data_IF_250420708271
#
_entry.id   IF_250420708271
#
_cell.length_a   1.000
_cell.length_b   1.000
_cell.length_c   1.000
_cell.angle_alpha   90.00
_cell.angle_beta   90.00
_cell.angle_gamma   90.00
#
_symmetry.space_group_name_H-M   'P 1'
#
loop_
_entity.id
_entity.type
_entity.pdbx_description
1 polymer ?
#
# COMPACT_ATOMS: atom_id res chain seq x y z
N UNK A 1 -21.48 -30.28 -19.12
CA UNK A 1 -20.05 -29.97 -19.84
C UNK A 1 -18.55 -29.93 -18.75
N UNK A 2 -19.00 -30.01 -17.51
CA UNK A 2 -18.55 -29.92 -16.34
C UNK A 2 -18.67 -31.26 -15.30
N UNK A 3 -18.07 -32.29 -14.57
CA UNK A 3 -18.40 -32.73 -13.60
C UNK A 3 -18.22 -32.72 -12.27
N UNK A 4 -18.68 -33.46 -11.36
CA UNK A 4 -18.43 -33.55 -10.27
C UNK A 4 -16.79 -33.39 -9.15
N UNK A 5 -16.43 -32.69 -8.79
CA UNK A 5 -15.05 -32.42 -8.64
C UNK A 5 -13.90 -31.60 -9.75
N UNK A 6 -14.28 -31.14 -10.86
CA UNK A 6 -14.17 -30.48 -12.08
C UNK A 6 -13.38 -29.11 -11.18
N UNK A 7 -12.49 -28.41 -11.80
CA UNK A 7 -11.62 -27.29 -10.96
C UNK A 7 -11.95 -26.00 -12.14
N UNK A 8 -12.36 -25.21 -11.68
CA UNK A 8 -12.73 -23.99 -12.89
C UNK A 8 -11.28 -22.92 -11.69
N UNK A 9 -10.74 -22.66 -12.44
CA UNK A 9 -9.46 -21.49 -11.75
C UNK A 9 -9.81 -20.08 -12.83
N UNK A 10 -10.06 -18.96 -11.76
CA UNK A 10 -10.12 -17.32 -12.23
C UNK A 10 -8.74 -16.95 -12.08
N UNK A 11 -8.02 -16.85 -13.25
CA UNK A 11 -6.56 -16.23 -13.01
C UNK A 11 -6.26 -14.62 -13.70
N UNK A 12 -7.60 -14.28 -13.68
CA UNK A 12 -8.09 -12.94 -13.87
C UNK A 12 -7.97 -11.77 -12.33
N UNK A 13 -7.64 -10.26 -12.95
CA UNK A 13 -8.05 -9.77 -11.84
C UNK A 13 -9.61 -9.20 -11.47
N UNK A 14 -10.06 -9.87 -11.16
CA UNK A 14 -11.58 -10.09 -10.48
C UNK A 14 -11.99 -9.45 -9.29
N UNK A 15 -12.93 -8.73 -9.03
CA UNK A 15 -13.39 -8.89 -7.91
C UNK A 15 -13.58 -9.22 -6.80
N UNK A 16 -12.92 -9.31 -5.58
CA UNK A 16 -12.63 -10.74 -4.62
C UNK A 16 -13.89 -11.11 -4.39
N UNK A 17 -15.09 -9.86 -4.10
CA UNK A 17 -16.63 -10.60 -3.50
C UNK A 17 -16.95 -11.32 -4.60
N UNK A 18 -16.86 -11.06 -5.78
CA UNK A 18 -17.53 -11.79 -7.05
C UNK A 18 -16.87 -13.17 -7.42
N UNK A 19 -15.27 -13.87 -6.79
CA UNK A 19 -14.67 -14.41 -6.60
C UNK A 19 -15.59 -15.61 -5.22
N UNK A 20 -15.44 -14.39 -4.21
CA UNK A 20 -16.44 -14.77 -2.86
C UNK A 20 -18.13 -15.57 -3.64
N UNK A 21 -18.65 -15.02 -4.28
CA UNK A 21 -19.82 -15.04 -4.76
C UNK A 21 -19.75 -16.67 -5.83
N UNK A 22 -18.17 -16.51 -6.83
CA UNK A 22 -18.61 -17.38 -7.76
C UNK A 22 -18.14 -18.94 -6.97
N UNK A 23 -17.24 -19.08 -6.09
CA UNK A 23 -17.00 -20.17 -4.70
C UNK A 23 -18.13 -20.85 -4.38
N UNK A 24 -18.55 -19.81 -4.12
CA UNK A 24 -19.77 -20.57 -3.21
C UNK A 24 -21.27 -21.08 -3.84
N UNK A 25 -21.53 -20.40 -5.26
CA UNK A 25 -22.27 -20.78 -6.26
C UNK A 25 -21.67 -22.10 -7.09
N UNK A 26 -20.49 -22.54 -7.06
CA UNK A 26 -20.01 -23.27 -7.78
C UNK A 26 -19.60 -24.80 -6.41
N UNK A 27 -19.81 -24.92 -5.42
CA UNK A 27 -19.73 -25.54 -4.62
C UNK A 27 -20.69 -26.20 -4.09
N UNK A 28 -22.15 -25.58 -5.05
CA UNK A 28 -23.34 -26.26 -4.17
C UNK A 28 -23.85 -27.26 -5.67
N UNK A 29 -23.02 -26.70 -6.55
CA UNK A 29 -23.03 -27.78 -8.04
C UNK A 29 -21.92 -29.20 -8.31
N UNK A 30 -21.07 -29.59 -7.28
CA UNK A 30 -20.04 -29.51 -6.47
C UNK A 30 -19.18 -29.49 -7.45
N UNK A 31 -18.69 -28.02 -8.33
CA UNK A 31 -17.49 -28.06 -9.19
C UNK A 31 -16.63 -27.16 -8.09
N UNK A 32 -15.22 -27.43 -7.88
CA UNK A 32 -14.79 -26.90 -7.27
C UNK A 32 -13.95 -25.35 -7.95
N UNK A 33 -13.83 -24.23 -7.29
CA UNK A 33 -13.20 -23.33 -8.08
C UNK A 33 -12.40 -22.38 -7.15
N UNK A 34 -11.16 -21.60 -7.85
CA UNK A 34 -9.89 -20.95 -7.53
C UNK A 34 -9.94 -19.32 -8.10
N UNK A 35 -9.74 -18.76 -7.30
CA UNK A 35 -9.76 -17.26 -7.68
C UNK A 35 -8.41 -17.11 -7.46
N UNK A 36 -7.52 -17.08 -8.55
CA UNK A 36 -5.83 -16.92 -8.28
C UNK A 36 -5.40 -15.32 -8.97
N UNK A 37 -4.91 -15.13 -8.08
CA UNK A 37 -4.14 -13.64 -8.36
C UNK A 37 -3.12 -14.03 -9.39
N UNK A 38 -2.98 -13.44 -10.29
CA UNK A 38 -1.43 -13.41 -11.40
C UNK A 38 -0.38 -12.19 -11.33
N UNK A 39 0.52 -12.66 -10.82
CA UNK A 39 1.22 -10.84 -10.95
C UNK A 39 2.80 -11.12 -11.67
N UNK A 40 3.35 -10.13 -12.44
CA UNK A 40 4.64 -10.30 -12.99
C UNK A 40 4.38 -9.35 -14.38
N UNK A 41 3.27 -9.39 -15.29
CA UNK A 41 3.53 -8.93 -16.23
C UNK A 41 3.19 -10.02 -17.66
N UNK A 42 4.00 -9.92 -18.83
CA UNK A 42 4.16 -10.51 -19.54
C UNK A 42 5.14 -11.73 -19.06
N UNK A 43 6.58 -10.79 -19.28
CA UNK A 43 7.89 -11.61 -18.99
C UNK A 43 7.75 -12.39 -17.15
N UNK A 44 6.68 -12.15 -16.61
CA UNK A 44 6.46 -12.31 -15.45
C UNK A 44 5.72 -14.18 -15.39
N UNK A 45 4.82 -13.74 -16.20
CA UNK A 45 3.67 -15.22 -17.19
C UNK A 45 4.51 -16.03 -17.79
N UNK A 46 5.47 -15.35 -18.36
CA UNK A 46 6.23 -16.54 -19.15
C UNK A 46 7.62 -17.33 -18.67
N UNK A 47 8.11 -16.62 -17.90
CA UNK A 47 9.10 -17.22 -16.95
C UNK A 47 9.30 -17.61 -15.39
N UNK A 48 8.15 -16.99 -14.84
CA UNK A 48 7.76 -17.19 -13.04
C UNK A 48 6.87 -16.29 -12.81
N UNK A 49 5.58 -16.07 -12.87
CA UNK A 49 5.00 -15.31 -12.22
C UNK A 49 4.73 -15.34 -10.60
N UNK A 50 4.22 -14.61 -9.84
CA UNK A 50 3.47 -14.65 -8.57
C UNK A 50 2.27 -15.11 -8.33
N UNK A 51 1.95 -15.99 -7.88
CA UNK A 51 0.21 -17.03 -7.96
C UNK A 51 -0.14 -16.74 -6.52
N UNK A 52 -1.10 -16.23 -6.18
CA UNK A 52 -1.84 -16.04 -5.55
C UNK A 52 -3.65 -16.85 -5.04
N UNK A 53 -3.43 -17.97 -5.34
CA UNK A 53 -4.53 -19.00 -5.24
C UNK A 53 -5.21 -18.93 -3.84
N UNK A 54 -6.76 -18.94 -4.25
CA UNK A 54 -7.49 -19.26 -3.35
C UNK A 54 -8.64 -19.36 -3.40
N UNK A 55 -9.66 -20.30 -2.53
CA UNK A 55 -11.32 -20.34 -2.76
C UNK A 55 -11.62 -21.98 -2.33
N UNK A 56 -11.54 -22.63 -2.91
CA UNK A 56 -12.20 -24.48 -2.25
C UNK A 56 -10.77 -24.87 -2.07
N UNK A 57 -10.66 -25.34 -0.74
CA UNK A 57 -9.52 -25.70 -0.52
C UNK A 57 -8.80 -27.48 -1.00
N UNK A 58 -10.24 -28.13 -1.19
CA UNK A 58 -10.36 -28.98 -1.76
C UNK A 58 -9.39 -29.63 -3.12
N UNK A 59 -9.44 -28.32 -4.48
CA UNK A 59 -8.86 -28.05 -5.43
C UNK A 59 -7.15 -28.04 -5.04
N UNK A 60 -6.65 -27.64 -4.07
CA UNK A 60 -5.60 -26.87 -3.73
C UNK A 60 -4.76 -28.41 -4.21
N UNK A 61 -4.31 -29.51 -3.90
CA UNK A 61 -3.65 -31.12 -3.61
C UNK A 61 -3.93 -31.17 -5.85
N UNK A 62 -5.01 -30.51 -6.22
CA UNK A 62 -4.65 -30.98 -7.69
C UNK A 62 -4.14 -30.19 -8.41
N UNK A 63 -3.70 -28.88 -7.69
CA UNK A 63 -3.71 -27.65 -8.91
C UNK A 63 -1.92 -27.26 -8.31
N UNK A 64 -1.65 -27.61 -7.23
CA UNK A 64 -0.24 -27.21 -6.16
C UNK A 64 0.78 -27.46 -7.18
N UNK A 65 1.48 -28.85 -7.40
CA UNK A 65 2.17 -29.56 -8.38
C UNK A 65 2.47 -28.07 -9.59
N UNK A 66 1.43 -27.72 -10.72
CA UNK A 66 1.31 -27.04 -11.74
C UNK A 66 1.84 -25.64 -11.09
N UNK A 67 1.11 -24.80 -10.36
CA UNK A 67 1.08 -23.84 -9.74
C UNK A 67 2.36 -23.10 -9.37
N UNK A 68 3.10 -23.88 -8.25
CA UNK A 68 4.41 -24.44 -7.75
C UNK A 68 5.51 -24.31 -8.46
N UNK A 69 5.22 -25.32 -9.21
CA UNK A 69 6.15 -25.82 -10.75
C UNK A 69 6.59 -24.15 -11.40
N UNK A 70 5.31 -23.39 -12.32
CA UNK A 70 5.22 -22.39 -13.58
C UNK A 70 5.97 -21.36 -12.58
N UNK A 71 5.44 -20.98 -10.82
CA UNK A 71 5.71 -20.01 -10.19
C UNK A 71 7.11 -19.81 -10.00
N UNK A 72 7.59 -17.97 -10.19
CA UNK A 72 9.01 -17.84 -9.70
C UNK A 72 9.56 -18.49 -8.40
N UNK A 73 10.81 -18.55 -8.55
CA UNK A 73 11.96 -18.78 -7.19
C UNK A 73 12.34 -18.05 -6.50
N UNK A 74 12.29 -17.89 -5.18
CA UNK A 74 13.27 -17.23 -4.05
C UNK A 74 14.03 -18.18 -3.36
N UNK A 75 15.32 -18.70 -3.51
CA UNK A 75 16.11 -19.33 -2.50
C UNK A 75 15.33 -20.75 -2.44
N UNK A 76 14.85 -21.02 -3.45
CA UNK A 76 14.32 -22.47 -4.13
C UNK A 76 12.84 -22.33 -4.04
N UNK A 77 12.37 -21.67 -2.98
CA UNK A 77 10.92 -21.79 -2.42
C UNK A 77 9.96 -20.73 -3.47
N UNK A 78 9.00 -21.35 -3.85
CA UNK A 78 8.00 -21.28 -5.20
C UNK A 78 7.02 -19.89 -4.15
N UNK A 79 7.44 -18.64 -5.69
CA UNK A 79 6.49 -17.56 -5.03
C UNK A 79 5.10 -17.89 -5.11
N UNK A 80 4.29 -19.24 -4.44
CA UNK A 80 3.08 -19.38 -4.98
C UNK A 80 3.08 -20.43 -3.57
N UNK A 81 1.79 -20.26 -2.71
CA UNK A 81 0.96 -21.33 -1.61
C UNK A 81 -0.23 -20.56 -2.00
N UNK A 82 -0.96 -21.61 -1.18
CA UNK A 82 -2.64 -21.49 -0.56
C UNK A 82 -2.87 -20.35 -0.09
N UNK A 83 -3.34 -19.39 -0.26
CA UNK A 83 -3.58 -18.06 0.27
C UNK A 83 -4.96 -18.03 1.44
N UNK A 84 -6.11 -18.69 1.16
CA UNK A 84 -7.53 -19.13 1.81
C UNK A 84 -8.04 -19.49 1.15
N UNK A 85 -9.26 -19.41 1.87
CA UNK A 85 -10.85 -19.86 1.07
C UNK A 85 -11.18 -18.20 0.46
N UNK A 86 -12.42 -18.35 -0.13
CA UNK A 86 -13.46 -18.02 -0.79
C UNK A 86 -12.59 -17.10 -1.89
N UNK A 87 -12.91 -15.67 -2.02
CA UNK A 87 -12.19 -14.42 -2.58
C UNK A 87 -10.48 -14.14 -1.77
N UNK A 88 -10.15 -15.00 -1.29
CA UNK A 88 -9.07 -14.36 -0.49
C UNK A 88 -7.58 -14.00 -1.51
N UNK A 89 -7.54 -14.89 -2.88
CA UNK A 89 -6.68 -14.94 -3.15
C UNK A 89 -6.51 -13.78 -4.14
N UNK A 90 -7.84 -13.12 -4.92
CA UNK A 90 -8.16 -12.33 -5.22
C UNK A 90 -7.88 -11.23 -4.32
N UNK A 91 -8.26 -10.96 -2.99
CA UNK A 91 -8.40 -10.04 -2.21
C UNK A 91 -6.78 -9.80 -2.02
N UNK A 92 -5.79 -10.90 -1.79
CA UNK A 92 -4.58 -10.34 -1.98
C UNK A 92 -3.86 -9.83 -3.18
N UNK A 93 -4.16 -10.03 -4.05
CA UNK A 93 -4.00 -10.21 -5.21
C UNK A 93 -4.44 -8.11 -5.27
N UNK A 94 -5.61 -7.70 -5.22
CA UNK A 94 -6.08 -6.58 -4.86
C UNK A 94 -5.34 -5.03 -3.99
N UNK A 95 -4.94 -6.33 -2.92
CA UNK A 95 -3.75 -5.41 -1.71
C UNK A 95 -2.25 -5.26 -2.53
N UNK A 96 -2.06 -6.34 -3.23
CA UNK A 96 -0.55 -5.89 -3.97
C UNK A 96 -0.36 -5.06 -4.72
N UNK A 97 -1.67 -4.93 -5.46
CA UNK A 97 -1.97 -3.30 -6.14
C UNK A 97 -1.95 -2.20 -5.34
N UNK A 98 -1.94 -1.98 -4.44
CA UNK A 98 -2.32 -0.80 -3.67
C UNK A 98 -0.95 -0.15 -3.04
N UNK A 99 -0.02 -1.52 -2.81
CA UNK A 99 1.11 -1.30 -2.64
C UNK A 99 1.57 -1.06 -3.48
N UNK A 100 1.57 -1.37 -4.48
CA UNK A 100 1.89 -1.22 -5.99
C UNK A 100 2.31 0.24 -5.96
N UNK A 101 0.93 0.55 -6.16
CA UNK A 101 0.71 2.41 -6.44
C UNK A 101 1.29 3.23 -5.13
N UNK A 102 1.38 2.80 -4.08
CA UNK A 102 1.89 3.08 -3.27
C UNK A 102 3.84 3.46 -3.34
N UNK A 103 4.19 2.09 -3.69
CA UNK A 103 5.71 2.19 -4.12
C UNK A 103 6.15 3.24 -5.03
N UNK A 104 5.37 3.20 -6.16
CA UNK A 104 5.39 4.04 -7.30
C UNK A 104 5.31 5.39 -7.06
N UNK A 105 4.23 5.80 -6.12
CA UNK A 105 4.18 7.10 -5.80
C UNK A 105 5.19 7.81 -5.22
N UNK A 106 5.91 6.89 -3.69
CA UNK A 106 6.88 7.40 -3.27
C UNK A 106 8.33 7.63 -3.80
N UNK A 107 8.51 6.69 -5.24
CA UNK A 107 9.81 6.48 -5.92
C UNK A 107 9.67 7.89 -6.53
N UNK A 108 8.18 8.40 -7.09
CA UNK A 108 8.10 9.92 -7.93
C UNK A 108 7.77 11.22 -6.84
N UNK A 109 7.56 11.00 -5.86
CA UNK A 109 8.33 12.13 -4.64
C UNK A 109 9.92 12.36 -4.43
N UNK A 110 10.28 11.03 -4.19
CA UNK A 110 11.74 10.70 -4.03
C UNK A 110 12.50 11.69 -5.72
N UNK A 111 12.21 11.16 -6.47
CA UNK A 111 11.87 11.62 -8.05
C UNK A 111 12.11 13.19 -7.91
N UNK A 112 11.08 13.71 -7.91
CA UNK A 112 10.71 15.18 -7.53
C UNK A 112 11.25 15.99 -6.74
N UNK A 113 11.68 15.62 -5.36
CA UNK A 113 12.77 16.44 -4.46
C UNK A 113 13.94 15.92 -5.12
N UNK A 114 14.49 15.25 -5.65
CA UNK A 114 15.79 15.48 -6.49
C UNK A 114 15.59 16.59 -7.42
N UNK A 115 15.03 16.24 -8.08
CA UNK A 115 15.22 17.27 -9.22
C UNK A 115 14.87 18.29 -8.97
N UNK A 116 13.68 18.70 -8.06
CA UNK A 116 13.46 20.16 -7.74
C UNK A 116 13.86 20.96 -6.38
N UNK A 117 13.71 20.19 -5.76
CA UNK A 117 14.84 20.54 -4.79
C UNK A 117 16.52 20.51 -4.11
N UNK A 118 17.09 19.45 -4.52
CA UNK A 118 18.32 18.99 -4.70
C UNK A 118 19.21 19.26 -6.58
N UNK A 119 18.53 19.82 -7.25
CA UNK A 119 18.88 20.00 -8.30
C UNK A 119 19.68 19.17 -9.14
N UNK A 120 19.38 17.85 -9.12
CA UNK A 120 20.37 16.87 -10.02
C UNK A 120 19.41 16.64 -11.32
N UNK A 121 20.09 16.66 -12.29
CA UNK A 121 19.95 16.12 -13.97
C UNK A 121 19.35 14.59 -13.96
N UNK A 122 18.97 14.06 -14.98
CA UNK A 122 18.28 12.55 -15.44
C UNK A 122 19.62 11.04 -14.94
N UNK A 123 20.09 11.63 -15.41
CA UNK A 123 22.10 10.76 -15.88
C UNK A 123 22.13 10.80 -13.97
N UNK A 124 22.69 12.14 -13.12
CA UNK A 124 22.84 11.89 -12.07
C UNK A 124 21.51 11.21 -10.62
N UNK A 125 20.39 11.35 -10.88
CA UNK A 125 19.11 10.38 -10.35
C UNK A 125 19.14 9.06 -10.70
N UNK A 126 19.42 8.44 -12.24
CA UNK A 126 20.15 7.26 -12.41
C UNK A 126 20.43 6.62 -11.63
N UNK A 127 21.76 7.63 -11.82
CA UNK A 127 22.98 6.52 -10.29
C UNK A 127 22.35 6.64 -9.00
N UNK A 128 21.59 7.70 -9.06
CA UNK A 128 21.27 7.62 -7.36
C UNK A 128 20.61 6.66 -6.81
N UNK A 129 19.74 6.24 -8.16
CA UNK A 129 18.78 4.87 -7.65
C UNK A 129 19.02 3.86 -7.94
N UNK A 130 20.31 3.49 -8.58
CA UNK A 130 21.22 2.65 -8.93
C UNK A 130 21.65 2.16 -7.85
N UNK A 131 22.12 3.65 -6.71
CA UNK A 131 23.05 3.01 -5.70
C UNK A 131 22.10 2.41 -4.67
N UNK A 132 21.28 3.11 -4.63
CA UNK A 132 19.75 2.81 -3.26
C UNK A 132 19.58 1.41 -3.92
N UNK A 133 19.32 1.14 -5.46
CA UNK A 133 19.31 -0.52 -5.99
C UNK A 133 19.95 -1.57 -4.81
N UNK A 134 21.39 -1.34 -3.97
CA UNK A 134 22.32 -1.90 -3.66
C UNK A 134 22.37 -1.99 -2.88
N UNK A 135 21.18 -1.44 -1.98
CA UNK A 135 20.79 -1.47 -0.41
C UNK A 135 19.56 -1.93 -0.04
N UNK A 136 18.88 -1.17 1.12
CA UNK A 136 17.81 -1.18 1.89
C UNK A 136 16.49 -1.02 0.94
N UNK A 137 16.75 -0.45 -0.42
CA UNK A 137 15.71 -0.21 -1.05
C UNK A 137 15.99 -1.47 -2.71
N UNK A 138 16.53 -2.44 -2.52
CA UNK A 138 16.73 -3.56 -3.22
C UNK A 138 15.26 -3.80 -3.67
N UNK A 139 15.05 -3.21 -5.24
CA UNK A 139 13.73 -3.72 -5.64
C UNK A 139 13.50 -3.62 -7.23
N UNK A 140 12.85 -4.22 -7.65
CA UNK A 140 12.51 -4.41 -9.28
C UNK A 140 12.02 -2.58 -9.34
N UNK A 141 10.86 -2.00 -8.91
CA UNK A 141 10.70 -0.59 -9.17
C UNK A 141 11.73 0.27 -9.07
N UNK A 142 12.80 0.41 -8.07
CA UNK A 142 14.07 1.06 -8.16
C UNK A 142 15.37 0.49 -9.59
N UNK A 143 15.26 -0.30 -9.80
CA UNK A 143 15.81 -0.88 -10.82
C UNK A 143 15.46 -0.30 -12.34
N UNK A 144 13.99 -0.11 -12.30
CA UNK A 144 13.59 0.32 -13.66
C UNK A 144 13.56 1.80 -13.61
N UNK A 145 12.86 2.32 -12.36
CA UNK A 145 13.70 3.75 -12.26
C UNK A 145 14.69 4.33 -12.74
N UNK A 146 15.90 3.51 -12.63
CA UNK A 146 17.31 3.71 -12.64
C UNK A 146 17.65 3.42 -14.18
N UNK A 147 17.00 2.70 -14.72
CA UNK A 147 16.35 2.42 -16.24
C UNK A 147 15.98 3.54 -16.88
N UNK A 148 14.89 4.02 -16.56
CA UNK A 148 14.01 4.91 -17.06
C UNK A 148 14.77 6.46 -17.09
N UNK A 149 14.86 6.63 -15.88
CA UNK A 149 15.69 7.82 -15.74
C UNK A 149 17.05 7.86 -17.12
N UNK A 150 17.94 6.84 -17.19
CA UNK A 150 19.21 6.97 -18.12
C UNK A 150 18.34 7.28 -19.53
N UNK A 151 17.41 6.58 -19.87
CA UNK A 151 16.82 6.03 -20.69
C UNK A 151 16.90 7.66 -22.19
N UNK A 152 17.55 7.55 -23.46
CA UNK A 152 17.70 8.81 -24.10
C UNK A 152 16.73 8.49 -24.77
N UNK A 153 15.82 9.54 -25.52
CA UNK A 153 14.97 9.60 -26.77
C UNK A 153 15.95 9.85 -28.35
N UNK A 154 15.50 9.41 -29.30
CA UNK A 154 16.09 9.54 -30.31
C UNK A 154 17.05 10.92 -30.60
N UNK A 155 16.79 12.27 -30.08
CA UNK A 155 17.77 13.25 -30.01
C UNK A 155 18.17 13.34 -28.84
N UNK A 156 18.91 12.08 -28.46
CA UNK A 156 19.64 12.10 -27.11
C UNK A 156 19.32 12.44 -25.63
N UNK A 157 17.96 13.83 -25.41
CA UNK A 157 17.04 13.79 -24.32
C UNK A 157 16.11 13.37 -23.31
N UNK A 158 16.40 12.92 -22.36
CA UNK A 158 15.58 12.13 -21.29
C UNK A 158 14.25 11.89 -21.78
N UNK A 159 13.91 10.65 -22.38
CA UNK A 159 13.23 10.27 -22.36
C UNK A 159 10.94 10.78 -21.67
N UNK A 160 11.39 10.25 -20.24
CA UNK A 160 10.78 10.79 -19.35
C UNK A 160 10.41 11.83 -19.42
N UNK A 161 10.59 12.91 -20.01
CA UNK A 161 10.57 14.59 -19.97
C UNK A 161 9.98 15.14 -20.68
N UNK A 162 9.52 13.89 -21.96
CA UNK A 162 8.19 14.33 -22.99
C UNK A 162 7.46 13.04 -22.74
N UNK A 163 7.00 12.18 -21.92
CA UNK A 163 5.79 11.16 -21.47
C UNK A 163 4.93 12.78 -20.47
N UNK A 164 3.63 12.74 -21.32
CA UNK A 164 2.37 13.47 -20.17
C UNK A 164 2.58 12.73 -18.79
N UNK A 165 2.72 13.44 -18.46
CA UNK A 165 2.20 13.78 -16.66
C UNK A 165 0.69 13.45 -16.40
N UNK A 166 -0.02 12.33 -16.71
CA UNK A 166 -1.02 11.85 -16.41
C UNK A 166 -1.54 10.71 -16.65
N UNK A 167 -1.14 9.98 -15.40
CA UNK A 167 -1.17 8.47 -14.75
C UNK A 167 -2.52 7.59 -15.28
N UNK A 168 -2.52 6.92 -15.64
CA UNK A 168 -3.73 6.14 -15.95
C UNK A 168 -3.79 5.21 -15.28
N UNK A 169 -5.26 4.20 -14.38
CA UNK A 169 -5.07 3.32 -13.73
C UNK A 169 -6.51 2.01 -14.57
N UNK A 170 -6.02 1.04 -13.96
CA UNK A 170 -7.15 0.17 -14.28
C UNK A 170 -8.07 -0.59 -13.47
N UNK A 171 -8.30 0.47 -12.39
CA UNK A 171 -9.56 0.47 -10.80
C UNK A 171 -9.13 -0.55 -10.01
N UNK A 172 -7.62 -1.46 -9.66
CA UNK A 172 -7.54 -2.60 -9.16
C UNK A 172 -6.59 -1.63 -7.56
N UNK A 173 -5.73 -0.48 -7.96
CA UNK A 173 -5.37 0.29 -6.81
C UNK A 173 -6.58 1.12 -5.62
N UNK A 174 -7.47 1.25 -6.44
CA UNK A 174 -8.83 2.13 -6.18
C UNK A 174 -9.65 0.77 -5.53
N UNK A 175 -9.94 0.21 -6.01
CA UNK A 175 -10.42 -0.86 -4.82
C UNK A 175 -10.21 -1.00 -3.30
N UNK A 176 -8.85 -1.14 -3.56
CA UNK A 176 -7.83 -1.34 -1.72
C UNK A 176 -7.95 -0.10 -1.10
N UNK A 177 -7.87 0.80 -1.75
CA UNK A 177 -8.38 2.12 -0.86
C UNK A 177 -9.64 1.99 -0.65
N UNK A 178 -10.72 1.61 -1.31
CA UNK A 178 -12.43 1.32 -0.90
C UNK A 178 -11.93 0.16 -0.10
N UNK A 179 -11.77 -0.89 -0.16
CA UNK A 179 -11.53 -1.95 0.94
C UNK A 179 -11.07 -1.37 2.24
N UNK A 180 -10.55 -0.70 2.32
CA UNK A 180 -10.04 0.05 3.64
C UNK A 180 -10.64 0.92 4.24
N UNK A 181 -11.55 1.70 3.29
CA UNK A 181 -12.62 2.30 3.74
C UNK A 181 -14.01 1.63 4.47
N UNK A 182 -14.43 0.56 3.99
CA UNK A 182 -15.38 -0.23 3.95
C UNK A 182 -14.79 -1.08 5.47
N UNK A 183 -13.49 -1.60 5.42
CA UNK A 183 -12.99 -2.30 6.38
C UNK A 183 -12.84 -1.53 7.98
N UNK A 184 -13.01 -0.07 7.59
CA UNK A 184 -12.27 0.87 8.75
C UNK A 184 -10.91 1.48 9.00
N UNK A 185 -10.54 0.45 7.62
CA UNK A 185 -8.44 0.74 7.86
C UNK A 185 -7.92 1.47 7.89
N UNK A 186 -7.18 2.14 8.41
CA UNK A 186 -6.11 3.55 7.82
C UNK A 186 -5.27 3.30 6.83
N UNK A 187 -5.43 2.68 5.38
CA UNK A 187 -4.57 2.59 4.58
C UNK A 187 -4.03 3.93 3.82
N UNK A 188 -3.91 4.58 4.38
CA UNK A 188 -3.91 6.28 4.09
C UNK A 188 -2.78 6.59 2.68
N UNK A 189 -1.80 5.84 3.01
CA UNK A 189 -1.01 5.92 1.91
C UNK A 189 -1.39 5.22 0.48
N UNK A 190 -1.95 4.12 0.22
CA UNK A 190 -2.29 3.65 -1.31
C UNK A 190 -3.17 4.83 -1.04
N UNK A 191 -4.51 5.48 -0.09
CA UNK A 191 -5.37 6.35 -0.89
C UNK A 191 -4.71 7.22 -1.58
N UNK A 192 -3.96 8.16 -0.79
CA UNK A 192 -3.23 9.09 -1.31
C UNK A 192 -2.27 8.87 -2.71
N UNK A 193 -1.59 7.68 -2.81
CA UNK A 193 -1.42 7.52 -3.98
C UNK A 193 -2.84 7.31 -5.18
N UNK A 194 -3.69 6.90 -5.06
CA UNK A 194 -4.56 7.00 -5.71
C UNK A 194 -4.87 7.87 -6.46
N UNK A 195 -5.47 9.25 -5.28
CA UNK A 195 -5.57 10.66 -5.23
C UNK A 195 -4.86 11.47 -5.84
N UNK A 196 -3.22 10.66 -5.77
CA UNK A 196 -2.01 11.60 -6.58
C UNK A 196 -2.41 11.21 -8.07
N UNK A 197 -3.28 9.78 -8.64
CA UNK A 197 -3.38 9.44 -10.35
C UNK A 197 -4.13 9.94 -10.28
N UNK A 198 -5.59 10.12 -9.85
CA UNK A 198 -6.36 11.52 -9.69
C UNK A 198 -6.23 12.97 -10.17
N UNK A 199 -5.33 13.34 -9.12
CA UNK A 199 -4.42 14.54 -9.64
C UNK A 199 -3.71 14.96 -10.79
N UNK A 200 -3.10 14.08 -11.31
CA UNK A 200 -2.73 13.99 -12.10
C UNK A 200 -3.07 14.03 -13.54
N UNK A 201 -4.53 13.12 -13.39
CA UNK A 201 -5.36 13.42 -14.91
C UNK A 201 -5.97 14.20 -15.50
N UNK A 202 -5.96 15.49 -13.78
CA UNK A 202 -6.32 16.86 -14.56
C UNK A 202 -5.04 17.84 -15.03
N UNK A 203 -5.01 17.20 -16.03
CA UNK A 203 -3.40 18.25 -16.50
C UNK A 203 -3.86 19.59 -17.14
N UNK A 204 -5.30 19.98 -17.45
CA UNK A 204 -5.57 21.14 -18.11
C UNK A 204 -5.65 22.15 -17.07
N UNK A 205 -6.21 21.75 -16.19
CA UNK A 205 -6.55 22.45 -14.91
C UNK A 205 -5.53 22.55 -14.26
N UNK A 206 -4.94 21.95 -14.14
CA UNK A 206 -3.06 21.90 -13.27
C UNK A 206 -2.68 23.36 -14.27
N UNK A 207 -2.19 22.92 -15.56
CA UNK A 207 -1.88 23.88 -16.25
C UNK A 207 -2.43 25.35 -16.31
N UNK A 208 -3.83 25.48 -16.33
CA UNK A 208 -4.19 26.45 -15.84
C UNK A 208 -4.27 27.18 -14.62
N UNK A 209 -4.40 26.48 -13.49
CA UNK A 209 -4.27 26.55 -12.00
C UNK A 209 -2.33 27.26 -11.60
N UNK A 210 -1.47 26.99 -12.52
CA UNK A 210 -0.28 26.81 -12.37
C UNK A 210 -0.10 28.38 -13.03
N UNK A 211 -0.71 29.23 -13.75
CA UNK A 211 -0.54 30.87 -14.05
C UNK A 211 -1.13 31.59 -13.14
N UNK A 212 -2.04 30.83 -11.79
CA UNK A 212 -3.07 31.87 -11.35
C UNK A 212 -2.60 31.46 -10.04
N UNK A 213 -1.88 30.48 -10.15
CA UNK A 213 -1.96 29.99 -8.09
C UNK A 213 -0.44 30.29 -8.16
N UNK A 214 -0.14 31.21 -7.10
CA UNK A 214 1.62 31.59 -6.93
C UNK A 214 2.01 30.02 -5.78
N UNK A 215 3.14 29.58 -5.99
CA UNK A 215 3.77 28.96 -4.47
C UNK A 215 5.42 29.51 -3.85
N UNK A 216 5.48 28.84 -3.07
CA UNK A 216 6.94 29.37 -2.50
C UNK A 216 8.13 29.49 -3.64
N UNK A 217 9.24 30.48 -3.72
CA UNK A 217 10.40 30.66 -4.46
C UNK A 217 11.54 30.47 -3.68
N UNK A 218 11.41 29.76 -2.72
CA UNK A 218 12.64 29.13 -1.80
C UNK A 218 13.05 28.43 -2.40
N UNK A 219 14.51 28.35 -2.06
CA UNK A 219 15.46 27.15 -2.52
C UNK A 219 16.33 25.94 -1.27
N UNK A 220 16.12 25.08 -1.72
CA UNK A 220 17.15 23.66 -0.52
C UNK A 220 18.53 24.78 -0.16
N UNK A 221 18.54 25.13 1.75
CA UNK A 221 19.39 25.11 2.60
C UNK A 221 20.08 23.70 3.12
N UNK A 222 21.65 24.02 2.74
CA UNK A 222 22.29 23.02 2.71
C UNK A 222 22.94 22.09 2.05
N UNK A 223 23.36 21.38 1.69
CA UNK A 223 24.72 20.22 0.76
C UNK A 223 23.11 19.06 0.27
N UNK A 224 22.84 19.58 -1.06
CA UNK A 224 22.22 18.87 -1.74
C UNK A 224 22.55 17.00 -1.54
N UNK A 225 23.72 16.70 -1.18
CA UNK A 225 24.11 15.68 -1.26
C UNK A 225 23.72 14.53 0.13
N UNK A 226 23.46 15.39 1.00
CA UNK A 226 23.15 15.51 1.86
C UNK A 226 21.58 15.19 2.44
N UNK A 227 21.23 15.72 1.31
CA UNK A 227 19.41 15.67 1.20
C UNK A 227 18.78 14.93 0.39
N UNK A 228 19.75 13.82 -0.47
CA UNK A 228 19.38 12.89 -1.39
C UNK A 228 19.75 11.50 -0.10
N UNK A 229 20.74 11.60 0.79
CA UNK A 229 20.24 10.87 2.12
C UNK A 229 19.52 10.30 2.49
N UNK A 230 18.68 12.02 2.86
CA UNK A 230 17.32 12.07 4.01
C UNK A 230 16.28 11.36 2.93
N UNK A 231 16.28 11.81 1.66
CA UNK A 231 15.17 11.20 0.79
C UNK A 231 15.35 10.00 0.64
N UNK A 232 16.09 9.25 0.80
CA UNK A 232 16.45 7.54 0.41
C UNK A 232 16.02 7.14 2.31
N UNK A 233 16.07 7.65 3.15
CA UNK A 233 15.27 7.80 4.32
C UNK A 233 14.01 7.63 4.80
N UNK A 234 13.33 8.49 4.42
CA UNK A 234 12.10 8.88 4.38
C UNK A 234 11.53 8.30 3.12
N UNK A 235 11.80 7.78 2.09
CA UNK A 235 11.48 6.86 1.11
C UNK A 235 11.38 5.61 2.11
N UNK A 236 12.31 4.82 2.54
CA UNK A 236 12.45 3.57 3.08
C UNK A 236 11.26 3.78 4.22
N UNK A 237 11.71 4.73 5.25
CA UNK A 237 10.43 4.71 6.01
C UNK A 237 8.78 4.51 6.25
N UNK A 238 8.67 5.72 4.60
CA UNK A 238 7.31 5.79 4.20
C UNK A 238 7.04 4.51 3.19
N UNK A 239 7.81 3.62 2.94
CA UNK A 239 7.55 2.23 2.31
C UNK A 239 7.36 1.11 3.63
N UNK A 240 7.78 1.34 4.33
CA UNK A 240 7.20 0.29 6.34
C UNK A 240 6.14 1.19 6.09
N UNK A 241 5.68 1.89 6.34
CA UNK A 241 4.33 2.12 6.83
C UNK A 241 3.26 2.03 5.83
N UNK A 242 3.37 2.14 4.59
CA UNK A 242 2.96 1.66 3.67
C UNK A 242 2.60 0.16 3.42
N UNK A 243 3.56 -0.85 3.43
CA UNK A 243 2.99 -1.81 3.96
C UNK A 243 3.26 -2.36 5.36
N UNK A 244 2.89 -1.63 6.52
CA UNK A 244 2.02 -1.86 7.71
C UNK A 244 0.61 -1.80 7.77
N UNK A 245 0.29 -0.84 6.60
CA UNK A 245 -1.13 -0.35 6.66
C UNK A 245 -1.78 -1.28 5.24
N UNK A 246 -1.63 -2.46 4.71
CA UNK A 246 -1.29 -3.04 3.78
C UNK A 246 -1.69 -4.64 4.54
N UNK A 247 -0.64 -4.95 5.06
CA UNK A 247 -0.84 -6.27 5.98
C UNK A 247 -1.90 -6.17 7.27
N UNK A 248 -2.07 -4.70 7.85
CA UNK A 248 -3.35 -4.56 8.47
C UNK A 248 -4.53 -4.52 8.25
N UNK A 249 -4.83 -4.55 6.51
CA UNK A 249 -6.13 -4.32 5.95
C UNK A 249 -6.17 -5.94 5.77
N UNK A 250 -5.10 -7.13 5.97
CA UNK A 250 -5.39 -8.28 5.07
C UNK A 250 -5.81 -8.56 6.47
N UNK A 251 -5.45 -8.25 7.52
CA UNK A 251 -6.09 -8.86 8.84
C UNK A 251 -7.31 -8.90 9.27
N UNK A 252 -7.59 -7.59 8.78
CA UNK A 252 -9.19 -7.29 9.06
C UNK A 252 -10.34 -8.10 7.69
N UNK A 253 -9.65 -7.58 6.88
CA UNK A 253 -10.56 -8.73 5.89
C UNK A 253 -10.45 -10.20 6.48
N UNK A 254 -9.55 -10.81 7.01
CA UNK A 254 -8.96 -12.27 7.69
C UNK A 254 -10.17 -12.55 8.46
N UNK A 255 -10.46 -11.70 9.34
CA UNK A 255 -10.98 -11.25 10.50
C UNK A 255 -12.62 -11.11 10.42
N UNK A 256 -12.57 -9.93 9.35
CA UNK A 256 -14.41 -9.92 8.73
C UNK A 256 -14.78 -11.45 7.87
N UNK A 257 -13.97 -11.88 7.13
CA UNK A 257 -14.35 -13.09 6.21
C UNK A 257 -14.22 -14.44 6.80
N UNK A 258 -13.67 -14.23 8.20
CA UNK A 258 -13.13 -15.45 8.71
C UNK A 258 -12.03 -16.29 7.82
N UNK A 259 -11.08 -15.11 7.29
CA UNK A 259 -10.33 -16.53 6.14
C UNK A 259 -9.07 -17.12 7.41
N UNK A 260 -8.53 -18.01 7.14
CA UNK A 260 -7.03 -18.23 7.63
C UNK A 260 -5.70 -17.90 6.55
N UNK A 261 -5.43 -16.68 6.67
CA UNK A 261 -4.52 -16.26 6.17
C UNK A 261 -3.04 -16.62 6.44
N UNK A 262 -1.71 -16.56 5.86
CA UNK A 262 -0.72 -16.71 6.47
C UNK A 262 -0.14 -15.64 5.81
N UNK A 263 0.61 -14.72 6.53
CA UNK A 263 0.84 -13.30 6.60
C UNK A 263 2.55 -13.80 5.86
N UNK A 264 3.40 -14.59 6.92
CA UNK A 264 4.27 -15.03 5.67
C UNK A 264 4.45 -15.79 4.57
N UNK A 265 3.48 -16.48 4.07
CA UNK A 265 3.32 -16.97 3.10
C UNK A 265 3.08 -15.87 1.57
N UNK A 266 2.23 -14.68 2.21
CA UNK A 266 1.60 -14.12 1.52
C UNK A 266 2.91 -12.64 1.20
N UNK A 267 4.06 -12.83 2.39
CA UNK A 267 5.16 -11.71 2.10
C UNK A 267 5.73 -12.94 1.22
N UNK A 268 5.96 -13.91 1.33
CA UNK A 268 6.89 -14.83 -0.11
C UNK A 268 6.30 -14.98 -0.74
N UNK A 269 4.97 -15.08 -1.45
CA UNK A 269 4.50 -14.73 -3.02
C UNK A 269 5.24 -13.42 -3.07
N UNK A 270 4.94 -12.18 -2.42
CA UNK A 270 5.40 -11.05 -3.00
C UNK A 270 6.84 -10.75 -3.33
N UNK A 271 8.10 -11.85 -3.15
CA UNK A 271 9.30 -12.04 -2.86
C UNK A 271 9.92 -11.45 -4.33
N UNK A 272 9.29 -13.07 -5.49
CA UNK A 272 9.29 -12.76 -6.61
C UNK A 272 8.33 -12.59 -7.36
N UNK A 273 8.56 -12.28 -8.73
CA UNK A 273 7.65 -12.32 -9.97
C UNK A 273 6.36 -11.44 -10.39
N UNK A 274 6.39 -11.10 -8.70
CA UNK A 274 5.69 -10.09 -8.84
C UNK A 274 6.43 -8.28 -9.12
N UNK A 275 5.65 -6.94 -9.04
CA UNK A 275 5.82 -6.03 -9.60
C UNK A 275 6.56 -5.12 -8.37
N UNK A 276 6.02 -5.51 -7.75
CA UNK A 276 6.78 -4.94 -5.95
C UNK A 276 8.06 -6.63 -5.09
N UNK A 277 8.34 -6.90 -5.75
CA UNK A 277 9.30 -7.96 -5.67
C UNK A 277 10.33 -7.36 -5.24
N UNK A 278 11.00 -7.34 -4.11
CA UNK A 278 11.98 -6.70 -3.21
C UNK A 278 12.64 -7.17 -1.95
N UNK A 279 14.05 -7.12 -1.97
CA UNK A 279 14.46 -7.67 -0.38
C UNK A 279 13.89 -6.92 0.52
N UNK A 280 13.21 -6.52 0.80
CA UNK A 280 12.17 -5.86 1.80
C UNK A 280 10.94 -6.76 2.35
N UNK A 281 10.69 -7.33 1.54
CA UNK A 281 9.99 -8.65 1.23
C UNK A 281 10.32 -9.91 2.08
N UNK A 282 11.70 -9.96 2.36
CA UNK A 282 12.34 -11.11 3.17
C UNK A 282 12.23 -10.53 4.49
N UNK A 283 12.59 -9.65 4.85
CA UNK A 283 12.09 -8.57 6.03
C UNK A 283 11.02 -9.28 6.82
N UNK A 284 9.85 -8.88 6.10
CA UNK A 284 8.50 -8.94 6.69
C UNK A 284 7.80 -10.77 6.84
N UNK A 285 8.39 -10.96 5.95
CA UNK A 285 8.46 -13.03 5.83
C UNK A 285 8.80 -13.27 7.42
N UNK A 286 9.97 -12.45 7.64
CA UNK A 286 10.99 -13.00 9.05
C UNK A 286 10.31 -12.43 9.95
N UNK A 287 9.80 -11.30 10.17
CA UNK A 287 9.08 -10.49 11.40
C UNK A 287 7.61 -11.73 11.68
N UNK A 288 6.57 -12.27 10.48
CA UNK A 288 5.84 -13.25 10.61
C UNK A 288 6.18 -14.76 10.83
N UNK A 289 7.47 -14.94 10.58
CA UNK A 289 7.92 -16.31 10.70
C UNK A 289 8.08 -15.66 12.87
N UNK A 290 8.72 -15.16 12.68
CA UNK A 290 9.12 -14.56 14.04
C UNK A 290 7.58 -14.79 15.15
N UNK A 291 6.78 -14.09 14.53
CA UNK A 291 5.41 -14.05 14.98
C UNK A 291 4.04 -13.95 14.32
N UNK A 292 3.60 -15.37 14.24
CA UNK A 292 3.03 -15.19 13.51
C UNK A 292 1.41 -14.31 13.37
N UNK A 293 1.34 -13.41 14.85
CA UNK A 293 0.06 -13.03 14.91
C UNK A 293 -0.02 -11.61 15.23
N UNK A 294 1.69 -11.12 14.70
CA UNK A 294 2.12 -9.36 14.75
C UNK A 294 0.71 -8.88 14.39
N UNK A 295 0.33 -7.51 14.72
CA UNK A 295 -0.68 -6.89 15.04
C UNK A 295 -0.46 -5.57 13.94
N UNK A 296 0.94 -5.73 13.70
CA UNK A 296 1.78 -4.20 12.92
C UNK A 296 2.55 -4.42 12.64
N UNK A 297 2.96 -4.21 11.49
CA UNK A 297 4.59 -4.67 10.96
C UNK A 297 5.62 -3.01 12.00
N UNK A 298 5.20 -2.41 12.28
CA UNK A 298 5.69 -0.90 13.15
C UNK A 298 6.03 -1.75 14.73
N UNK A 299 5.90 -2.73 15.15
CA UNK A 299 6.00 -3.35 16.27
C UNK A 299 6.90 -4.16 16.26
N UNK A 300 7.27 -5.12 14.80
CA UNK A 300 8.58 -5.45 15.14
C UNK A 300 9.78 -5.22 14.92
N UNK A 301 10.70 -5.87 15.75
CA UNK A 301 12.29 -5.07 15.96
C UNK A 301 12.99 -4.62 14.98
N UNK A 302 12.60 -5.27 13.76
CA UNK A 302 13.76 -4.39 12.56
C UNK A 302 13.12 -3.43 12.31
N UNK A 303 11.69 -3.17 12.53
CA UNK A 303 10.93 -2.63 11.35
C UNK A 303 11.74 -1.07 12.57
N UNK A 304 10.68 -1.20 13.71
CA UNK A 304 11.36 -0.10 14.91
C UNK A 304 12.78 0.23 14.43
N UNK A 305 13.40 -0.51 14.63
CA UNK A 305 15.14 0.40 14.28
C UNK A 305 15.05 0.75 12.97
N UNK A 306 14.99 0.37 11.97
CA UNK A 306 14.74 1.14 10.57
C UNK A 306 13.81 2.32 10.87
N UNK A 307 12.72 2.51 11.39
CA UNK A 307 12.28 3.57 11.41
C UNK A 307 13.14 4.98 12.25
N UNK A 308 13.66 4.10 13.67
CA UNK A 308 13.79 4.82 14.55
C UNK A 308 15.27 5.42 13.38
N UNK A 309 16.30 4.56 12.67
CA UNK A 309 17.51 5.56 12.11
C UNK A 309 17.02 6.19 10.73
N UNK A 310 15.51 6.50 10.47
CA UNK A 310 15.17 7.08 9.57
C UNK A 310 14.28 8.23 9.58
N UNK A 311 13.96 8.24 10.96
CA UNK A 311 12.52 9.54 11.16
C UNK A 311 12.91 10.80 11.18
N UNK A 312 14.15 11.13 11.88
CA UNK A 312 14.72 12.46 11.55
C UNK A 312 15.21 13.02 10.12
N UNK A 313 15.90 11.86 9.58
CA UNK A 313 15.40 12.37 7.90
C UNK A 313 14.13 12.85 7.27
N UNK A 314 13.35 11.23 7.48
CA UNK A 314 12.01 11.97 6.90
C UNK A 314 11.20 12.87 7.32
N UNK A 315 11.12 13.76 8.56
CA UNK A 315 10.63 14.62 9.18
C UNK A 315 11.36 15.95 8.57
N UNK A 316 12.64 15.33 8.28
CA UNK A 316 13.71 16.77 7.49
C UNK A 316 13.10 17.31 6.17
N UNK A 317 12.55 15.85 5.36
CA UNK A 317 12.04 15.96 4.14
C UNK A 317 10.72 16.49 3.70
N UNK A 318 9.59 16.01 4.82
CA UNK A 318 8.67 16.56 4.74
C UNK A 318 8.42 17.65 5.30
N UNK A 319 9.21 18.82 6.03
CA UNK A 319 9.14 19.76 6.39
C UNK A 319 9.61 21.08 4.93
N UNK A 320 10.87 20.59 4.49
CA UNK A 320 11.50 20.57 3.11
C UNK A 320 10.92 20.91 2.09
N UNK A 321 10.30 19.76 1.54
CA UNK A 321 9.40 19.98 0.75
C UNK A 321 8.00 20.61 0.87
N UNK A 322 7.85 21.11 2.06
CA UNK A 322 6.71 21.87 2.56
C UNK A 322 6.81 23.48 2.32
N UNK A 323 7.76 23.65 2.54
CA UNK A 323 8.11 24.73 2.68
C UNK A 323 9.18 25.54 1.35
N UNK A 324 9.46 24.25 0.53
CA UNK A 324 9.83 24.53 -0.90
C UNK A 324 8.25 24.01 -2.19
N UNK A 325 7.20 24.22 -1.52
CA UNK A 325 5.91 23.82 -2.13
C UNK A 325 6.08 22.37 -3.34
N UNK A 326 6.98 21.40 -2.77
CA UNK A 326 7.03 20.48 -3.70
C UNK A 326 5.98 19.12 -2.81
N UNK A 327 5.19 19.16 -3.56
CA UNK A 327 3.85 17.88 -3.56
C UNK A 327 4.55 16.72 -3.25
N UNK A 328 4.36 16.20 -1.52
CA UNK A 328 4.91 14.63 -1.07
C UNK A 328 3.93 14.55 -0.23
N UNK A 329 2.63 13.77 -0.63
CA UNK A 329 1.09 12.96 -0.34
C UNK A 329 1.25 11.78 0.47
N UNK A 330 2.46 11.07 -0.02
CA UNK A 330 2.53 9.77 0.33
C UNK A 330 3.81 9.66 1.63
N UNK A 331 4.79 10.61 1.49
CA UNK A 331 5.26 11.02 2.09
C UNK A 331 4.87 11.51 3.75
N UNK A 332 3.91 12.43 3.59
CA UNK A 332 2.76 13.12 4.04
C UNK A 332 2.21 12.74 5.32
N UNK A 333 1.75 11.44 4.81
CA UNK A 333 0.20 11.15 5.05
C UNK A 333 1.27 9.89 5.93
N UNK A 334 2.25 8.88 5.54
CA UNK A 334 3.17 7.99 6.45
C UNK A 334 3.32 8.65 7.66
N UNK A 335 4.07 9.73 7.61
CA UNK A 335 4.65 10.33 8.58
C UNK A 335 3.69 11.16 9.56
N UNK A 336 2.57 11.42 8.65
CA UNK A 336 1.31 11.66 10.01
C UNK A 336 0.66 10.00 10.41
N UNK A 337 0.42 9.18 9.91
CA UNK A 337 0.48 8.08 10.24
C UNK A 337 0.85 6.82 11.45
N UNK A 338 2.25 7.16 11.00
CA UNK A 338 3.38 7.55 12.08
C UNK A 338 3.34 7.57 13.61
N UNK A 339 2.77 9.43 13.12
CA UNK A 339 2.84 9.61 14.54
C UNK A 339 1.59 9.94 15.58
N UNK A 340 0.43 9.64 14.20
CA UNK A 340 -0.90 9.34 14.91
C UNK A 340 -0.83 7.70 15.78
N UNK A 341 -0.47 7.06 14.85
CA UNK A 341 -0.43 5.38 15.87
C UNK A 341 0.79 5.18 16.71
N UNK A 342 1.55 6.17 16.85
CA UNK A 342 2.56 5.92 18.19
C UNK A 342 1.49 6.33 19.41
N UNK A 343 0.88 7.58 19.38
CA UNK A 343 0.57 8.62 20.26
C UNK A 343 -0.64 7.39 21.15
N UNK A 344 -0.45 7.54 22.13
CA UNK A 344 -1.19 7.17 23.25
C UNK A 344 -3.18 7.92 23.03
N UNK A 345 -3.14 8.92 22.89
CA UNK A 345 -4.01 9.87 23.04
C UNK A 345 -3.86 11.02 21.84
N UNK A 346 -5.02 10.99 21.00
CA UNK A 346 -4.94 11.40 20.04
C UNK A 346 -6.10 12.73 20.22
N UNK A 347 -6.45 13.52 19.37
CA UNK A 347 -7.59 14.63 19.27
C UNK A 347 -8.97 14.11 19.24
N UNK A 348 -9.17 12.73 19.20
CA UNK A 348 -10.46 12.35 18.49
C UNK A 348 -11.24 12.38 19.54
N UNK A 349 -11.07 13.01 21.00
CA UNK A 349 -11.95 13.36 22.14
C UNK A 349 -12.76 14.29 21.86
N UNK A 350 -11.48 15.41 20.95
CA UNK A 350 -12.49 16.49 20.62
C UNK A 350 -14.40 16.22 19.77
N UNK A 351 -13.22 15.43 18.81
CA UNK A 351 -14.79 15.09 17.56
C UNK A 351 -16.38 13.92 18.26
N UNK A 352 -15.52 12.97 19.60
CA UNK A 352 -16.30 12.70 19.92
C UNK A 352 -17.29 14.00 21.07
N UNK A 353 -16.48 14.68 21.62
CA UNK A 353 -17.30 16.02 22.41
C UNK A 353 -18.40 16.95 21.64
N UNK A 354 -17.99 17.14 20.64
CA UNK A 354 -18.48 18.01 19.33
C UNK A 354 -19.63 16.67 18.58
N UNK A 355 -19.46 15.75 17.82
CA UNK A 355 -20.90 14.88 18.36
C UNK A 355 -21.90 14.38 19.05
N UNK A 356 -21.54 14.51 20.11
CA UNK A 356 -22.28 14.80 21.70
C UNK A 356 -22.57 15.87 21.42
N UNK A 357 -22.35 17.22 21.27
CA UNK A 357 -22.95 18.23 21.85
C UNK A 357 -24.18 18.49 20.99
N UNK A 358 -23.94 18.38 19.17
CA UNK A 358 -24.49 19.09 18.15
C UNK A 358 -25.72 17.68 17.84
N UNK A 359 -25.44 16.17 18.00
CA UNK A 359 -26.31 15.26 17.98
C UNK A 359 -26.36 14.44 18.78
N UNK A 360 -25.71 14.26 20.31
CA UNK A 360 -26.85 13.33 21.17
C UNK A 360 -25.88 12.20 21.17
N UNK A 361 -24.38 11.97 20.18
CA UNK A 361 -24.31 11.11 19.78
C UNK A 361 -23.93 10.23 21.04
N UNK A 362 -23.66 10.63 22.28
CA UNK A 362 -23.04 9.71 23.00
C UNK A 362 -21.38 9.90 23.10
N UNK A 363 -20.55 9.46 23.83
CA UNK A 363 -19.31 9.19 24.21
C UNK A 363 -19.00 8.37 25.15
N UNK A 364 -17.54 7.84 25.47
CA UNK A 364 -16.95 7.18 26.45
C UNK A 364 -16.27 7.62 27.21
N UNK A 365 -15.82 7.46 28.45
CA UNK A 365 -14.96 8.53 29.32
C UNK A 365 -13.46 7.27 29.36
N UNK A 366 -12.45 8.30 29.63
CA UNK A 366 -11.40 7.09 30.06
C UNK A 366 -11.26 6.39 30.94
N UNK A 367 -12.17 6.68 32.06
CA UNK A 367 -11.93 5.86 32.98
C UNK A 367 -13.27 5.00 33.26
N UNK A 368 -14.03 4.97 32.11
CA UNK A 368 -15.17 3.83 32.22
C UNK A 368 -15.36 3.20 30.47
N UNK A 369 -14.38 2.71 29.79
CA UNK A 369 -14.72 2.33 28.66
C UNK A 369 -15.82 1.34 28.67
N UNK A 370 -16.53 1.32 27.54
CA UNK A 370 -17.53 0.46 27.11
C UNK A 370 -18.81 0.95 27.87
N UNK A 371 -18.88 2.28 28.19
CA UNK A 371 -19.68 3.33 29.00
C UNK A 371 -20.34 4.18 28.51
N UNK A 372 -21.39 4.65 27.80
CA UNK A 372 -21.86 5.60 26.32
C UNK A 372 -22.35 6.61 27.35
N UNK A 373 -22.18 7.63 27.53
CA UNK A 373 -22.88 8.73 28.12
C UNK A 373 -22.75 10.13 26.99
N UNK A 374 -24.00 10.44 27.53
CA UNK A 374 -24.42 11.94 26.52
C UNK A 374 -24.55 13.19 27.67
N UNK A 375 -23.72 14.21 27.47
CA UNK A 375 -23.24 15.28 28.77
C UNK A 375 -24.91 16.64 28.23
N UNK A 376 -25.09 17.66 28.67
CA UNK A 376 -26.21 18.24 28.11
C UNK A 376 -25.19 19.25 28.08
N UNK A 377 -24.96 19.65 27.32
CA UNK A 377 -23.50 20.42 26.47
C UNK A 377 -24.10 21.90 26.72
N UNK A 378 -25.47 22.58 26.45
CA UNK A 378 -25.85 23.30 26.66
C UNK A 378 -26.60 24.15 27.38
N UNK A 379 -26.81 22.98 28.62
CA UNK A 379 -27.73 23.43 29.90
C UNK A 379 -29.08 23.78 29.52
N UNK A 380 -29.64 23.44 28.32
CA UNK A 380 -30.64 23.81 27.94
C UNK A 380 -31.53 22.47 27.14
N UNK A 381 -30.41 21.84 26.90
CA UNK A 381 -31.02 20.32 25.74
C UNK A 381 -31.74 19.41 26.71
N UNK A 382 -32.21 18.48 26.53
CA UNK A 382 -32.75 17.45 27.40
C UNK A 382 -31.40 16.53 27.70
N UNK A 383 -32.44 15.18 28.07
CA UNK A 383 -31.06 14.12 28.62
C UNK A 383 -31.71 12.85 27.43
N UNK A 384 -31.93 13.47 26.36
CA UNK A 384 -32.48 12.83 24.83
C UNK A 384 -30.75 12.55 23.96
N UNK A 385 -30.71 11.10 24.34
CA UNK A 385 -29.55 10.28 23.41
C UNK A 385 -30.00 9.98 22.37
N UNK A 386 -29.26 10.66 20.92
CA UNK A 386 -29.57 9.26 19.87
C UNK A 386 -29.58 7.45 20.12
N UNK A 387 -30.05 6.82 19.78
CA UNK A 387 -30.11 5.44 19.75
C UNK A 387 -29.00 5.12 19.02
N UNK A 388 -27.84 4.08 19.71
CA UNK A 388 -26.97 3.88 19.03
C UNK A 388 -26.68 3.59 17.78
N UNK A 389 -25.79 4.10 16.92
CA UNK A 389 -25.10 3.31 15.77
C UNK A 389 -24.31 2.35 16.04
N UNK A 390 -23.88 1.24 15.82
CA UNK A 390 -23.18 0.37 16.18
C UNK A 390 -22.33 0.42 14.20
N UNK A 391 -21.20 1.01 13.84
CA UNK A 391 -20.34 0.32 12.56
C UNK A 391 -19.37 -0.40 12.77
#
# INVERSE_FOLDING_TARGET
LLDKGDIIIDGGNSEYQDSERRCEALKSKGILFVGSGVSGGEEGARYGPSLMPGGNPEAWPHIKEIFQSISAKVDGEPCCDWVGDGGSGHFVKMVHNGIEYGDMQLICEAYHLMKNAAGLNHDQMSEVFANWNKGVLDSFLVEITSNILKFKDTDKEPLVTKIRDSAGQKGTGKWTAIAALQHGIPVTLIGEAVFARCLSSLKDQRVEASKILSGPTGKLTGDPTEFVEHIRKALYASKIVSYAQGFMLLRSAAHDYKWNLNYGAIALMWRGGCIIRSAFLGNIKAAFDKNPSLSCLLLDTFFVDAIRDCQTSWRHVVATAAQLGIPTPAFSTALAFYDGFRSDTLPANLIQAQRDYFGAHTYERLSEPGKFVHTNWTGHGGDVSSSSYNA
#
